data_IF_974747113380
#
_entry.id   IF_974747113380
#
_cell.length_a   1.000
_cell.length_b   1.000
_cell.length_c   1.000
_cell.angle_alpha   90.00
_cell.angle_beta   90.00
_cell.angle_gamma   90.00
#
_symmetry.space_group_name_H-M   'P 1'
#
loop_
_entity.id
_entity.type
_entity.pdbx_description
1 polymer ?
#
# COMPACT_ATOMS: atom_id res chain seq x y z
N UNK A 1 -13.14 -4.58 -27.52
CA UNK A 1 -12.41 -4.71 -26.74
C UNK A 1 -12.65 -3.95 -25.52
N UNK A 2 -12.07 -4.05 -25.60
CA UNK A 2 -12.00 -3.79 -24.66
C UNK A 2 -11.87 -4.06 -23.66
N UNK A 3 -11.43 -4.18 -23.51
CA UNK A 3 -11.13 -4.38 -22.28
C UNK A 3 -11.16 -3.80 -21.73
N UNK A 4 -10.68 -3.73 -20.84
CA UNK A 4 -10.77 -3.54 -20.16
C UNK A 4 -9.86 -2.86 -18.66
N UNK A 5 -9.01 -3.43 -18.53
CA UNK A 5 -8.54 -3.34 -17.78
C UNK A 5 -7.50 -2.00 -17.44
N UNK A 6 -7.21 -2.58 -15.94
CA UNK A 6 -6.53 -1.45 -15.58
C UNK A 6 -5.27 -0.72 -16.04
N UNK A 7 -5.27 0.51 -16.25
CA UNK A 7 -4.27 0.91 -16.89
C UNK A 7 -2.46 0.22 -16.10
N UNK A 8 -1.70 0.34 -16.73
CA UNK A 8 -0.85 -0.33 -16.31
C UNK A 8 -0.01 1.05 -15.39
N UNK A 9 0.07 0.52 -13.78
CA UNK A 9 1.48 1.46 -13.12
C UNK A 9 2.40 2.06 -13.54
N UNK A 10 2.70 3.28 -14.10
CA UNK A 10 3.83 3.62 -14.48
C UNK A 10 4.70 4.19 -13.62
N UNK A 11 5.76 4.45 -13.77
CA UNK A 11 7.02 5.19 -12.76
C UNK A 11 6.68 6.32 -12.19
N UNK A 12 6.35 7.03 -12.49
CA UNK A 12 5.85 8.32 -11.48
C UNK A 12 4.78 8.07 -10.68
N UNK A 13 3.92 6.81 -10.99
CA UNK A 13 2.63 6.91 -10.41
C UNK A 13 3.48 6.05 -9.16
N UNK A 14 4.56 4.70 -9.40
CA UNK A 14 4.73 4.12 -8.31
C UNK A 14 5.41 4.77 -7.49
N UNK A 15 6.49 6.11 -7.76
CA UNK A 15 6.89 6.74 -6.88
C UNK A 15 6.22 7.79 -6.15
N UNK A 16 5.14 8.41 -6.34
CA UNK A 16 4.72 9.30 -5.68
C UNK A 16 3.53 8.14 -4.95
N UNK A 17 3.22 6.64 -4.72
CA UNK A 17 2.74 5.85 -4.12
C UNK A 17 3.84 5.70 -3.09
N UNK A 18 4.90 5.65 -3.15
CA UNK A 18 6.14 5.44 -1.92
C UNK A 18 6.04 6.81 -1.02
N UNK A 19 6.55 7.92 -1.55
CA UNK A 19 6.19 9.03 -0.84
C UNK A 19 4.62 9.47 -0.41
N UNK A 20 3.90 8.84 -0.89
CA UNK A 20 2.33 9.00 0.09
C UNK A 20 2.65 7.84 1.06
N UNK A 21 2.91 6.78 1.20
CA UNK A 21 3.20 5.77 1.87
C UNK A 21 4.22 6.71 3.28
N UNK A 22 5.24 7.33 2.79
CA UNK A 22 6.38 7.51 4.00
C UNK A 22 6.08 8.61 4.19
N UNK A 23 5.14 9.73 3.88
CA UNK A 23 4.60 10.80 4.72
C UNK A 23 3.35 11.05 4.90
N UNK A 24 2.44 10.77 4.15
CA UNK A 24 0.59 10.62 4.46
C UNK A 24 0.24 10.95 3.49
N UNK A 25 -1.10 11.12 3.45
CA UNK A 25 -1.81 11.42 2.10
C UNK A 25 -2.30 13.29 2.67
N UNK A 26 -2.80 13.78 1.86
CA UNK A 26 -3.12 15.26 1.84
C UNK A 26 -4.39 15.15 3.06
N UNK A 27 -5.64 14.11 2.72
CA UNK A 27 -6.65 13.82 2.92
C UNK A 27 -6.89 13.01 4.72
N UNK A 28 -7.10 13.00 5.29
CA UNK A 28 -7.59 11.46 6.47
C UNK A 28 -8.05 10.66 5.57
N UNK A 29 -7.79 9.63 6.15
CA UNK A 29 -8.72 8.25 5.15
C UNK A 29 -9.69 8.16 6.07
N UNK A 30 -11.03 8.12 6.06
CA UNK A 30 -12.04 8.22 6.92
C UNK A 30 -12.22 6.90 7.63
N UNK A 31 -11.78 5.93 6.92
CA UNK A 31 -12.34 4.43 7.11
C UNK A 31 -10.99 3.53 7.57
N UNK A 32 -9.97 3.98 8.04
CA UNK A 32 -8.43 3.72 8.48
C UNK A 32 -9.02 2.34 9.15
N UNK A 33 -9.44 2.88 10.76
CA UNK A 33 -9.89 2.15 11.77
C UNK A 33 -11.28 0.81 11.33
N UNK A 34 -11.79 0.73 9.89
CA UNK A 34 -12.95 -0.17 10.20
C UNK A 34 -12.14 -1.72 8.65
N UNK A 35 -11.80 -2.60 9.54
CA UNK A 35 -11.43 -3.61 8.70
C UNK A 35 -11.82 -4.25 7.60
N UNK A 36 -13.59 -4.08 7.65
CA UNK A 36 -13.96 -4.63 6.12
C UNK A 36 -13.93 -3.68 5.12
N UNK A 37 -14.18 -1.97 5.63
CA UNK A 37 -13.73 -1.20 4.54
C UNK A 37 -12.24 -0.94 4.08
N UNK A 38 -11.09 -1.72 4.91
CA UNK A 38 -9.81 -2.05 4.34
C UNK A 38 -9.49 -3.06 3.55
N UNK A 39 -10.61 -4.29 3.41
CA UNK A 39 -10.29 -5.19 2.93
C UNK A 39 -11.69 -4.72 1.09
N UNK A 40 -12.38 -3.76 1.37
CA UNK A 40 -13.20 -3.52 0.01
C UNK A 40 -12.31 -2.58 -0.61
N UNK A 41 -11.56 -1.89 0.02
CA UNK A 41 -10.51 -0.96 -0.50
C UNK A 41 -9.53 -1.52 -1.81
N UNK A 42 -8.82 -2.33 -0.64
CA UNK A 42 -7.61 -3.43 -1.27
C UNK A 42 -8.15 -4.53 -2.41
N UNK A 43 -9.85 -4.60 -2.57
CA UNK A 43 -10.62 -5.69 -3.78
C UNK A 43 -10.91 -4.56 -4.63
N UNK A 44 -11.04 -3.26 -4.29
CA UNK A 44 -10.96 -2.17 -5.67
C UNK A 44 -9.76 -2.76 -6.54
N UNK A 45 -8.59 -2.55 -6.19
CA UNK A 45 -7.61 -2.71 -7.04
C UNK A 45 -7.03 -1.61 -7.22
N UNK A 46 -5.37 -1.90 -7.74
CA UNK A 46 -4.79 -0.51 -8.08
C UNK A 46 -3.75 -0.04 -6.95
N UNK A 47 -2.43 1.05 -7.15
CA UNK A 47 -1.78 1.05 -6.37
C UNK A 47 -2.31 1.95 -5.41
N UNK A 48 -3.16 2.88 -5.78
CA UNK A 48 -3.30 4.00 -4.10
C UNK A 48 -4.29 2.91 -3.58
N UNK A 49 -4.86 2.23 -4.11
CA UNK A 49 -6.05 1.34 -2.80
C UNK A 49 -4.72 0.32 -2.22
N UNK A 50 -3.98 0.05 -2.88
CA UNK A 50 -2.95 -0.77 -2.06
C UNK A 50 -1.94 0.25 -1.18
N UNK A 51 -1.73 1.34 -0.94
CA UNK A 51 -0.63 1.75 -0.77
C UNK A 51 -1.30 2.73 0.40
N UNK A 52 -2.95 3.03 0.64
CA UNK A 52 -3.61 3.32 1.45
C UNK A 52 -4.29 2.61 2.13
N UNK A 53 -4.46 1.27 1.87
CA UNK A 53 -4.62 0.36 2.78
C UNK A 53 -3.42 -0.22 3.84
N UNK A 54 -2.00 -0.14 3.34
CA UNK A 54 -0.72 -0.55 3.79
C UNK A 54 -0.82 0.30 4.76
N UNK A 55 -0.70 1.94 4.46
CA UNK A 55 -0.67 2.95 5.22
C UNK A 55 -1.68 3.14 6.65
N UNK A 56 -2.52 2.76 6.08
CA UNK A 56 -3.66 2.42 7.46
C UNK A 56 -3.29 1.54 7.95
N UNK A 57 -2.92 0.21 7.77
CA UNK A 57 -2.57 -0.74 8.77
C UNK A 57 -1.17 -0.27 9.41
N UNK A 58 -0.21 0.20 8.98
CA UNK A 58 0.74 0.67 9.72
C UNK A 58 0.91 1.37 10.96
N UNK A 59 -0.25 2.56 10.46
CA UNK A 59 -0.98 3.64 11.64
C UNK A 59 -1.61 3.04 12.46
N UNK A 60 -2.14 2.14 12.11
CA UNK A 60 -3.04 1.13 13.52
C UNK A 60 -2.06 0.19 14.34
N UNK A 61 -0.91 -0.34 13.64
CA UNK A 61 -0.26 -0.55 14.53
C UNK A 61 1.11 -0.18 15.76
N UNK A 62 0.85 1.48 15.50
CA UNK A 62 1.75 1.92 16.06
C UNK A 62 0.75 2.77 17.46
N UNK A 63 -0.47 2.29 17.55
CA UNK A 63 -1.13 2.62 18.62
C UNK A 63 -1.77 1.24 19.21
N UNK A 64 -1.95 1.04 18.49
CA UNK A 64 -2.23 -1.10 18.99
C UNK A 64 -1.48 -2.13 17.81
N UNK A 65 -1.45 -3.43 18.97
CA UNK A 65 -1.36 -4.60 18.24
C UNK A 65 -2.23 -4.94 17.35
N UNK A 66 -1.91 -5.38 16.12
CA UNK A 66 -2.98 -5.87 15.24
C UNK A 66 -3.62 -7.35 15.54
N UNK A 67 -4.61 -7.49 15.36
CA UNK A 67 -5.63 -8.64 15.29
C UNK A 67 -4.84 -9.79 13.94
N UNK A 68 -5.23 -10.75 14.12
CA UNK A 68 -4.84 -11.85 13.11
C UNK A 68 -5.05 -11.29 11.29
N UNK A 69 -6.35 -11.23 11.38
CA UNK A 69 -7.24 -10.76 10.22
C UNK A 69 -6.43 -9.36 9.73
N UNK A 70 -5.76 -8.63 10.44
CA UNK A 70 -5.09 -6.99 10.15
C UNK A 70 -3.52 -7.70 9.63
N UNK A 71 -3.02 -8.29 10.43
CA UNK A 71 -1.91 -9.21 9.82
C UNK A 71 -2.03 -9.20 8.72
N UNK A 72 -2.88 -10.24 8.57
CA UNK A 72 -3.06 -10.96 7.43
C UNK A 72 -3.10 -10.74 6.26
N UNK A 73 -4.24 -9.39 6.35
CA UNK A 73 -4.72 -8.25 5.27
C UNK A 73 -3.20 -7.68 5.09
N UNK A 74 -2.60 -6.86 5.96
CA UNK A 74 -1.05 -6.46 5.87
C UNK A 74 0.03 -7.03 4.70
N UNK A 75 0.34 -8.21 4.89
CA UNK A 75 0.65 -9.38 4.46
C UNK A 75 0.23 -9.39 2.65
N UNK A 76 -0.90 -9.49 2.90
CA UNK A 76 -1.47 -9.73 1.16
C UNK A 76 -0.77 -8.27 0.56
N UNK A 77 -1.35 -7.06 1.12
CA UNK A 77 -1.37 -5.98 0.41
C UNK A 77 0.14 -5.87 0.43
N UNK A 78 0.91 -5.70 1.44
CA UNK A 78 2.57 -5.58 1.19
C UNK A 78 2.90 -6.06 0.02
N UNK A 79 2.52 -7.59 -0.50
CA UNK A 79 3.42 -8.31 -0.96
C UNK A 79 2.40 -8.21 -2.25
N UNK A 80 1.43 -7.55 -2.96
CA UNK A 80 0.48 -7.22 -3.97
C UNK A 80 1.24 -5.75 -4.44
N UNK A 81 1.65 -4.47 -3.37
CA UNK A 81 2.26 -3.59 -3.61
C UNK A 81 3.79 -4.14 -4.03
N UNK A 82 4.63 -4.73 -3.82
CA UNK A 82 5.74 -4.75 -3.92
C UNK A 82 5.88 -5.73 -5.23
N UNK A 83 5.00 -6.33 -5.69
CA UNK A 83 4.70 -6.77 -7.46
C UNK A 83 4.43 -5.03 -8.14
N UNK A 84 3.38 -4.89 -7.69
CA UNK A 84 3.18 -3.40 -8.80
C UNK A 84 4.59 -2.98 -8.83
N UNK A 85 5.18 -2.61 -7.59
CA UNK A 85 6.25 -1.71 -7.77
C UNK A 85 7.14 -2.18 -8.96
N UNK A 86 7.95 -3.20 -8.48
CA UNK A 86 8.72 -4.13 -9.33
C UNK A 86 8.62 -3.82 -10.50
N UNK A 87 7.30 -3.93 -11.09
CA UNK A 87 6.77 -3.73 -12.50
C UNK A 87 7.18 -2.41 -12.85
N UNK A 88 6.74 -1.53 -12.24
CA UNK A 88 6.47 -0.21 -12.36
C UNK A 88 7.93 0.30 -12.34
N UNK A 89 8.83 0.20 -11.46
CA UNK A 89 10.33 0.65 -11.27
C UNK A 89 11.33 -0.24 -12.38
N UNK A 90 10.83 -1.05 -12.66
CA UNK A 90 11.73 -2.48 -13.36
C UNK A 90 12.89 -2.90 -12.87
N UNK A 91 12.45 -3.34 -11.40
CA UNK A 91 13.66 -3.64 -10.34
C UNK A 91 13.06 -4.45 -9.59
N UNK A 92 14.48 -5.54 -8.91
CA UNK A 92 14.08 -6.52 -7.98
C UNK A 92 12.89 -6.53 -7.30
N UNK A 93 12.76 -7.56 -6.30
CA UNK A 93 12.22 -7.85 -5.43
C UNK A 93 12.24 -7.19 -4.37
N UNK A 94 14.02 -7.69 -4.41
CA UNK A 94 14.41 -7.35 -2.57
C UNK A 94 14.98 -5.76 -2.78
N UNK A 95 15.03 -5.04 -3.89
CA UNK A 95 15.17 -3.46 -4.14
C UNK A 95 13.73 -2.96 -3.84
N UNK A 96 13.12 -3.54 -4.04
CA UNK A 96 11.72 -2.95 -4.59
C UNK A 96 10.69 -3.29 -2.53
N UNK A 97 11.50 -4.54 -1.96
CA UNK A 97 11.35 -4.70 -0.62
C UNK A 97 11.79 -3.24 0.52
N UNK A 98 13.22 -3.26 -0.01
CA UNK A 98 13.98 -1.92 0.67
C UNK A 98 13.12 -0.96 0.44
N UNK A 99 12.73 -0.47 -0.28
CA UNK A 99 11.88 0.91 -0.58
C UNK A 99 10.54 0.98 -0.20
N UNK A 100 10.08 0.12 0.36
CA UNK A 100 8.79 -0.04 1.12
C UNK A 100 9.18 0.00 2.94
N UNK A 101 10.40 -0.29 3.20
CA UNK A 101 10.88 -0.50 4.23
C UNK A 101 11.18 0.51 4.51
N UNK A 102 11.76 0.96 3.79
CA UNK A 102 12.49 2.94 3.94
C UNK A 102 11.31 3.77 4.28
N UNK A 103 10.45 3.59 3.09
CA UNK A 103 8.87 4.57 3.60
C UNK A 103 8.50 4.07 4.56
N UNK A 104 8.12 3.08 4.91
CA UNK A 104 7.43 3.00 6.29
C UNK A 104 8.23 3.77 7.61
N UNK A 105 9.56 3.06 7.63
CA UNK A 105 10.81 3.71 8.23
C UNK A 105 10.61 5.48 8.16
N UNK A 106 10.73 5.94 7.47
CA UNK A 106 9.90 7.34 7.25
C UNK A 106 8.41 8.10 8.24
N UNK A 107 7.76 7.28 7.81
CA UNK A 107 5.94 7.24 8.42
C UNK A 107 6.00 6.92 9.76
N UNK A 108 7.48 6.73 10.20
CA UNK A 108 6.83 5.70 12.00
C UNK A 108 7.98 6.50 12.60
N UNK A 109 8.38 7.08 11.97
CA UNK A 109 9.82 8.01 12.67
C UNK A 109 9.13 8.92 13.77
#
# INVERSE_FOLDING_TARGET
>A
MLFRSRPVTGKAAAERSLEALASGFDEAIPWHRDGRLLKDRFAEGGIDAMVEVLASLVDTEQTRKLNDGQRTLMERVRKAYARELAVALKTSDETTEAKIDAAIARRTA
#
